data_IF_908984665606
#
_entry.id   IF_908984665606
#
_cell.length_a   1.000
_cell.length_b   1.000
_cell.length_c   1.000
_cell.angle_alpha   90.00
_cell.angle_beta   90.00
_cell.angle_gamma   90.00
#
_symmetry.space_group_name_H-M   'P 1'
#
loop_
_entity.id
_entity.type
_entity.pdbx_description
1 polymer ?
#
# COMPACT_ATOMS: atom_id res chain seq x y z
N UNK A 1 -48.30 4.88 10.96
CA UNK A 1 -47.85 3.99 10.35
C UNK A 1 -46.23 4.95 9.67
N UNK A 2 -46.48 6.60 9.26
CA UNK A 2 -45.36 6.92 8.68
C UNK A 2 -44.02 6.92 9.43
N UNK A 3 -43.76 7.51 10.82
CA UNK A 3 -42.95 7.16 11.57
C UNK A 3 -41.86 6.06 11.81
N UNK A 4 -42.42 4.78 11.65
CA UNK A 4 -42.26 3.23 11.54
C UNK A 4 -41.16 2.98 10.80
N UNK A 5 -42.39 3.61 9.32
CA UNK A 5 -40.88 3.51 8.32
C UNK A 5 -39.83 4.49 7.94
N UNK A 6 -39.50 5.82 8.86
CA UNK A 6 -38.40 6.61 8.66
C UNK A 6 -37.54 5.94 9.76
N UNK A 7 -37.91 5.52 10.68
CA UNK A 7 -37.40 4.76 11.80
C UNK A 7 -36.98 3.37 11.11
N UNK A 8 -37.12 2.64 10.18
CA UNK A 8 -36.29 1.59 9.95
C UNK A 8 -35.88 2.14 8.80
N UNK A 9 -35.87 3.41 7.68
CA UNK A 9 -34.74 3.51 6.88
C UNK A 9 -33.77 3.72 7.45
N UNK A 10 -33.72 4.63 8.35
CA UNK A 10 -32.60 4.86 9.53
C UNK A 10 -31.71 3.99 10.35
N UNK A 11 -32.22 3.19 10.58
CA UNK A 11 -31.46 2.25 10.90
C UNK A 11 -31.17 1.39 10.47
N UNK A 12 -31.27 1.14 8.96
CA UNK A 12 -30.46 0.29 7.52
C UNK A 12 -29.65 0.93 7.24
N UNK A 13 -29.45 2.41 6.71
CA UNK A 13 -28.10 3.57 7.28
C UNK A 13 -27.44 3.25 7.69
N UNK A 14 -27.34 3.19 9.26
CA UNK A 14 -26.62 2.93 10.63
C UNK A 14 -26.27 1.92 9.97
N UNK A 15 -26.72 0.56 9.58
CA UNK A 15 -26.03 -1.08 9.53
C UNK A 15 -25.13 -0.79 8.44
N UNK A 16 -25.56 -0.36 7.58
CA UNK A 16 -24.67 0.16 5.91
C UNK A 16 -23.48 0.11 6.47
N UNK A 17 -23.63 1.56 7.28
CA UNK A 17 -22.47 2.34 7.41
C UNK A 17 -20.87 1.44 8.40
N UNK A 18 -21.30 1.00 9.60
CA UNK A 18 -20.57 0.21 10.06
C UNK A 18 -20.30 -0.78 9.65
N UNK A 19 -20.91 -1.91 8.36
CA UNK A 19 -20.38 -2.69 7.94
C UNK A 19 -19.20 -2.14 6.68
N UNK A 20 -19.63 -1.32 6.34
CA UNK A 20 -18.38 -0.58 5.56
C UNK A 20 -16.85 -0.59 6.18
N UNK A 21 -17.20 0.10 7.19
CA UNK A 21 -16.32 0.95 8.29
C UNK A 21 -15.35 -0.10 8.88
N UNK A 22 -15.88 -1.45 9.03
CA UNK A 22 -14.73 -2.73 9.99
C UNK A 22 -14.55 -3.27 8.67
N UNK A 23 -14.46 -3.22 7.38
CA UNK A 23 -13.89 -4.12 6.15
C UNK A 23 -12.68 -2.88 5.82
N UNK A 24 -13.01 -1.53 6.00
CA UNK A 24 -11.94 -0.41 6.22
C UNK A 24 -11.02 -0.82 7.09
N UNK A 25 -11.20 -0.94 8.22
CA UNK A 25 -10.30 -0.96 9.43
C UNK A 25 -9.71 -2.32 9.22
N UNK A 26 -10.41 -3.28 9.17
CA UNK A 26 -9.57 -4.81 8.71
C UNK A 26 -8.57 -4.72 7.77
N UNK A 27 -8.73 -3.76 6.73
CA UNK A 27 -7.70 -3.94 5.58
C UNK A 27 -6.67 -3.56 5.83
N UNK A 28 -7.07 -1.72 6.77
CA UNK A 28 -5.57 -1.04 6.97
C UNK A 28 -4.95 -1.78 7.99
N UNK A 29 -5.56 -2.54 8.98
CA UNK A 29 -4.64 -3.04 9.88
C UNK A 29 -3.75 -4.27 9.59
N UNK A 30 -4.37 -5.21 8.04
CA UNK A 30 -3.44 -6.01 7.41
C UNK A 30 -2.23 -5.61 6.31
N UNK A 31 -3.10 -4.09 6.33
CA UNK A 31 -1.50 -3.36 5.52
C UNK A 31 -0.36 -3.03 6.34
N UNK A 32 -1.29 -2.89 7.73
CA UNK A 32 0.01 -2.05 8.53
C UNK A 32 0.71 -3.00 9.28
N UNK A 33 0.38 -4.10 9.42
CA UNK A 33 0.81 -5.70 9.98
C UNK A 33 2.43 -6.34 8.33
N UNK A 34 1.12 -6.20 7.13
CA UNK A 34 2.61 -6.43 5.75
C UNK A 34 3.44 -5.49 5.93
N UNK A 35 3.40 -4.11 5.97
CA UNK A 35 4.48 -3.58 6.82
C UNK A 35 5.39 -3.51 7.77
N UNK A 36 5.18 -4.15 8.62
CA UNK A 36 6.06 -4.31 9.57
C UNK A 36 6.94 -5.80 9.58
N UNK A 37 5.93 -6.65 8.62
CA UNK A 37 6.80 -7.67 7.90
C UNK A 37 7.74 -7.63 7.23
N UNK A 38 7.62 -6.82 6.31
CA UNK A 38 8.00 -6.25 5.42
C UNK A 38 9.80 -5.56 5.54
N UNK A 39 9.53 -4.60 7.04
CA UNK A 39 10.51 -3.85 7.85
C UNK A 39 11.90 -5.25 8.11
N UNK A 40 10.56 -6.13 8.92
CA UNK A 40 11.68 -7.08 9.76
C UNK A 40 12.41 -8.22 8.14
N UNK A 41 11.90 -8.59 7.55
CA UNK A 41 12.06 -9.30 6.62
C UNK A 41 13.58 -8.55 5.63
N UNK A 42 13.45 -7.47 5.60
CA UNK A 42 14.20 -6.38 4.41
C UNK A 42 15.35 -6.25 5.66
N UNK A 43 15.17 -5.85 6.61
CA UNK A 43 16.46 -5.72 7.81
C UNK A 43 17.22 -7.43 8.04
N UNK A 44 16.37 -8.51 8.10
CA UNK A 44 17.22 -9.37 8.26
C UNK A 44 18.27 -9.53 7.05
N UNK A 45 17.20 -10.08 6.04
CA UNK A 45 18.18 -10.19 4.47
C UNK A 45 19.48 -9.21 4.39
N UNK A 46 19.20 -7.76 4.88
CA UNK A 46 20.64 -6.93 4.47
C UNK A 46 21.23 -7.47 5.92
N UNK A 47 21.11 -8.04 7.32
CA UNK A 47 22.01 -8.45 8.44
C UNK A 47 22.30 -7.46 8.89
N UNK A 48 21.09 -6.32 9.13
CA UNK A 48 21.32 -5.16 10.41
C UNK A 48 21.55 -5.04 11.62
N UNK A 49 22.34 -4.67 12.16
CA UNK A 49 23.00 -4.79 13.68
C UNK A 49 21.59 -4.08 13.95
N UNK A 50 21.42 -4.30 15.62
CA UNK A 50 20.28 -3.86 16.39
C UNK A 50 20.34 -2.19 16.39
N UNK A 51 21.39 -1.65 16.50
CA UNK A 51 21.11 -0.08 15.94
C UNK A 51 21.14 0.56 14.54
N UNK A 52 21.51 -0.41 13.52
CA UNK A 52 21.08 0.20 12.71
C UNK A 52 19.77 -0.06 12.26
N UNK A 53 19.14 -1.32 12.55
CA UNK A 53 17.60 -1.46 12.93
C UNK A 53 16.70 -0.35 13.30
N UNK A 54 16.61 0.19 14.68
CA UNK A 54 16.44 1.10 15.29
C UNK A 54 16.34 2.62 14.53
N UNK A 55 17.58 2.86 13.76
CA UNK A 55 17.29 3.89 12.59
C UNK A 55 16.70 3.64 11.23
N UNK A 56 16.96 2.59 10.64
CA UNK A 56 16.66 2.13 9.58
C UNK A 56 14.86 2.19 9.71
N UNK A 57 14.41 1.33 10.75
CA UNK A 57 12.57 1.56 10.47
C UNK A 57 12.13 2.48 9.87
N UNK A 58 12.12 3.49 10.76
CA UNK A 58 11.22 4.64 11.03
C UNK A 58 11.71 5.31 9.14
N UNK A 59 12.47 5.46 8.64
CA UNK A 59 12.68 6.29 7.90
C UNK A 59 12.32 5.13 6.35
N UNK A 60 12.64 3.94 6.54
CA UNK A 60 12.12 2.97 5.81
C UNK A 60 10.58 2.95 5.42
N UNK A 61 9.95 2.79 6.80
CA UNK A 61 8.30 2.66 6.81
C UNK A 61 7.89 4.05 6.68
N UNK A 62 8.31 5.10 6.63
CA UNK A 62 8.12 6.45 6.35
C UNK A 62 8.41 6.40 4.19
N UNK A 63 9.07 5.96 3.96
CA UNK A 63 9.45 5.64 2.11
C UNK A 63 8.26 4.64 1.73
N UNK A 64 8.17 3.56 2.46
CA UNK A 64 6.94 2.99 2.02
C UNK A 64 5.72 3.25 2.32
N UNK A 65 5.71 4.17 3.34
CA UNK A 65 4.06 4.87 3.41
C UNK A 65 3.61 5.94 2.53
N UNK A 66 5.44 6.68 1.93
CA UNK A 66 5.10 7.73 0.94
C UNK A 66 4.76 6.93 -0.58
N UNK A 67 5.11 6.02 -1.23
CA UNK A 67 4.99 5.30 -2.04
C UNK A 67 3.58 4.38 -2.29
N UNK A 68 3.41 3.60 -0.91
CA UNK A 68 1.88 3.63 -0.96
C UNK A 68 0.66 4.58 -0.87
N UNK A 69 0.94 5.70 -0.79
CA UNK A 69 0.14 7.10 -0.74
C UNK A 69 -0.24 7.39 -2.47
N UNK A 70 0.64 7.36 -3.17
CA UNK A 70 0.68 7.73 -4.47
C UNK A 70 0.41 6.29 -5.52
N UNK A 71 0.28 5.44 -5.14
CA UNK A 71 -0.36 4.12 -5.56
C UNK A 71 -1.76 4.22 -5.30
N UNK A 72 -2.17 4.39 -4.23
CA UNK A 72 -2.88 4.18 -4.25
C UNK A 72 -4.00 5.37 -4.57
N UNK A 73 -3.68 6.80 -4.92
CA UNK A 73 -4.63 7.73 -5.39
C UNK A 73 -4.63 7.48 -6.70
N UNK A 74 -3.36 6.90 -7.58
CA UNK A 74 -3.49 6.61 -9.23
C UNK A 74 -4.76 5.37 -8.90
N UNK A 75 -4.29 4.32 -8.34
CA UNK A 75 -5.49 3.08 -8.90
C UNK A 75 -7.08 3.66 -8.38
N UNK A 76 -7.00 4.45 -7.29
CA UNK A 76 -8.40 5.84 -7.16
C UNK A 76 -9.15 5.95 -8.16
N UNK A 77 -8.27 6.82 -8.96
CA UNK A 77 -8.21 7.59 -10.65
C UNK A 77 -8.26 6.66 -10.91
N UNK A 78 -7.61 5.32 -11.43
CA UNK A 78 -8.18 4.27 -12.29
C UNK A 78 -9.47 3.41 -12.11
N UNK A 79 -9.70 3.52 -10.88
CA UNK A 79 -10.96 2.60 -10.52
C UNK A 79 -11.82 3.45 -10.77
N UNK A 80 -12.14 5.07 -10.75
CA UNK A 80 -13.15 5.78 -10.62
C UNK A 80 -13.76 5.82 -12.31
N UNK A 81 -12.76 5.98 -12.99
CA UNK A 81 -12.68 6.33 -14.15
C UNK A 81 -13.59 4.55 -14.79
N UNK A 82 -12.76 3.12 -14.33
CA UNK A 82 -13.51 2.17 -15.36
C UNK A 82 -14.79 1.95 -13.91
N UNK A 83 -14.95 2.28 -13.18
CA UNK A 83 -16.43 1.99 -12.57
C UNK A 83 -17.43 3.07 -13.05
N UNK A 84 -17.51 4.06 -13.54
CA UNK A 84 -18.08 4.73 -14.40
C UNK A 84 -18.37 4.17 -16.00
N UNK A 85 -17.28 3.96 -16.48
CA UNK A 85 -17.90 3.38 -18.07
C UNK A 85 -17.77 4.21 -19.10
N UNK A 86 -18.59 3.97 -19.55
CA UNK A 86 -19.05 4.30 -20.87
C UNK A 86 -19.59 6.12 -20.48
N UNK A 87 -19.89 6.32 -19.01
CA UNK A 87 -20.19 7.97 -18.33
C UNK A 87 -19.20 8.61 -18.16
N UNK A 88 -17.68 8.17 -18.53
CA UNK A 88 -16.49 8.89 -17.57
C UNK A 88 -16.34 9.61 -18.85
N UNK A 89 -15.97 10.97 -18.58
CA UNK A 89 -15.19 12.05 -19.72
C UNK A 89 -13.94 11.70 -20.28
N UNK A 90 -13.61 12.16 -21.15
CA UNK A 90 -12.38 12.43 -21.84
C UNK A 90 -11.46 12.64 -21.01
N UNK A 91 -11.67 14.03 -20.38
CA UNK A 91 -11.13 14.86 -19.32
C UNK A 91 -10.38 13.83 -18.03
N UNK A 92 -11.51 12.71 -17.79
CA UNK A 92 -11.23 12.03 -16.78
C UNK A 92 -10.22 10.48 -17.04
N UNK A 93 -10.54 10.39 -18.31
CA UNK A 93 -9.62 9.44 -18.88
C UNK A 93 -8.42 10.03 -18.84
N UNK A 94 -7.76 10.87 -19.53
CA UNK A 94 -6.32 11.80 -19.44
C UNK A 94 -6.21 11.91 -18.10
N UNK A 95 -6.65 12.25 -17.10
CA UNK A 95 -6.52 12.50 -15.96
C UNK A 95 -5.76 10.85 -15.14
N UNK A 96 -6.63 10.21 -15.60
CA UNK A 96 -6.02 8.70 -14.80
C UNK A 96 -5.13 8.06 -15.86
N UNK A 97 -4.86 8.71 -16.92
CA UNK A 97 -3.59 8.41 -17.74
C UNK A 97 -2.16 8.47 -17.53
N UNK A 98 -2.39 10.17 -17.04
CA UNK A 98 -1.25 10.74 -16.80
C UNK A 98 -0.85 10.40 -15.67
N UNK A 99 -1.76 10.15 -14.85
CA UNK A 99 -1.62 9.69 -13.39
C UNK A 99 -1.12 8.17 -12.91
N UNK A 100 -0.98 7.38 -14.11
CA UNK A 100 -0.71 5.87 -14.21
C UNK A 100 1.02 5.94 -14.95
N UNK A 101 0.98 7.22 -16.23
CA UNK A 101 2.46 6.75 -16.64
C UNK A 101 3.57 7.82 -15.49
N UNK A 102 2.92 9.13 -14.78
CA UNK A 102 3.42 9.62 -13.78
C UNK A 102 4.18 9.01 -12.64
N UNK A 103 3.61 7.29 -12.42
CA UNK A 103 3.34 7.01 -11.01
C UNK A 103 4.55 6.29 -10.80
N UNK A 104 5.64 5.89 -11.93
CA UNK A 104 7.02 5.13 -11.50
C UNK A 104 8.07 6.47 -11.70
N UNK A 105 7.59 7.41 -11.84
CA UNK A 105 8.57 8.90 -11.61
C UNK A 105 8.57 9.17 -10.57
N UNK A 106 7.49 9.24 -9.88
CA UNK A 106 6.59 9.65 -8.48
C UNK A 106 7.56 8.48 -7.60
N UNK A 107 7.39 7.73 -7.93
CA UNK A 107 8.24 6.26 -6.82
C UNK A 107 9.80 6.64 -7.27
N UNK A 108 10.32 7.09 -7.73
CA UNK A 108 11.72 6.83 -8.42
C UNK A 108 11.80 8.38 -7.23
N UNK A 109 11.60 9.16 -7.47
CA UNK A 109 12.07 10.83 -6.82
C UNK A 109 11.27 10.69 -5.23
N UNK A 110 10.82 9.40 -4.65
CA UNK A 110 10.39 9.22 -3.08
C UNK A 110 11.20 8.40 -2.60
N UNK A 111 11.76 7.55 -3.31
CA UNK A 111 13.14 6.65 -3.23
C UNK A 111 14.28 7.25 -3.69
N UNK A 112 14.57 8.34 -3.93
CA UNK A 112 15.89 9.11 -4.12
C UNK A 112 15.92 10.08 -2.77
N UNK A 113 14.46 10.48 -2.58
CA UNK A 113 14.48 11.38 -1.22
C UNK A 113 14.77 10.66 -0.24
N UNK A 114 14.38 9.29 0.10
CA UNK A 114 14.70 8.33 1.09
C UNK A 114 16.17 8.37 1.03
N UNK A 115 16.86 7.86 -0.05
CA UNK A 115 17.93 7.12 -0.29
C UNK A 115 19.33 7.94 0.71
N UNK A 116 18.95 9.19 0.73
CA UNK A 116 19.97 10.10 1.26
C UNK A 116 19.94 9.72 2.48
N UNK A 117 18.75 9.67 3.39
CA UNK A 117 18.52 9.35 4.66
C UNK A 117 19.67 8.22 4.99
N UNK A 118 19.01 7.12 3.95
CA UNK A 118 19.55 5.71 3.85
C UNK A 118 21.20 5.32 4.56
N UNK A 119 21.66 6.16 3.08
CA UNK A 119 22.83 6.31 3.20
C UNK A 119 23.71 6.42 4.80
N UNK A 120 23.33 7.58 5.35
CA UNK A 120 23.68 7.89 6.70
C UNK A 120 23.70 6.37 7.54
N UNK A 121 22.80 5.19 7.63
CA UNK A 121 22.31 4.20 8.28
C UNK A 121 22.81 3.22 7.88
N UNK A 122 23.10 3.13 6.55
CA UNK A 122 23.42 1.66 5.57
C UNK A 122 25.13 2.05 4.90
N UNK A 123 25.95 0.48 5.17
CA UNK A 123 26.61 0.37 4.39
C UNK A 123 26.36 0.79 2.80
N UNK A 124 27.38 1.13 1.86
CA UNK A 124 26.96 0.42 0.24
C UNK A 124 26.78 -0.32 -0.29
N UNK A 125 27.41 -1.78 0.44
CA UNK A 125 26.61 -2.99 -0.01
C UNK A 125 25.04 -2.86 0.84
N UNK A 126 25.27 -2.74 2.10
CA UNK A 126 23.72 -3.24 2.23
C UNK A 126 22.54 -2.01 1.37
N UNK A 127 22.95 -1.05 0.73
CA UNK A 127 22.13 -0.24 -0.10
C UNK A 127 21.77 -0.65 -0.96
N UNK A 128 23.04 -1.21 -1.71
CA UNK A 128 23.15 -1.90 -3.01
C UNK A 128 22.46 -3.04 -3.13
N UNK A 129 22.53 -3.80 -2.00
CA UNK A 129 21.13 -5.09 -1.60
C UNK A 129 19.91 -4.76 -1.66
N UNK A 130 19.95 -3.68 -1.30
CA UNK A 130 18.38 -3.36 -0.23
C UNK A 130 17.31 -3.59 -1.56
N UNK A 131 17.24 -2.92 -2.94
CA UNK A 131 16.38 -3.66 -3.53
C UNK A 131 16.21 -5.07 -4.04
N UNK A 132 17.06 -5.98 -4.11
CA UNK A 132 16.75 -7.04 -3.97
C UNK A 132 16.59 -7.73 -3.13
N UNK A 133 17.05 -7.16 -1.45
CA UNK A 133 15.85 -7.71 -0.47
C UNK A 133 14.49 -7.73 -0.49
N UNK A 134 13.86 -6.13 -1.36
CA UNK A 134 12.47 -6.01 -1.63
C UNK A 134 11.93 -7.06 -2.67
N UNK A 135 12.96 -7.00 -3.80
CA UNK A 135 12.30 -8.18 -4.82
C UNK A 135 11.83 -9.68 -4.02
N UNK A 136 12.46 -9.97 -3.49
CA UNK A 136 12.95 -11.43 -3.02
C UNK A 136 11.74 -11.66 -1.71
N UNK A 137 11.00 -10.72 -0.86
CA UNK A 137 9.83 -10.07 -0.14
C UNK A 137 8.49 -10.39 -1.13
N UNK A 138 8.34 -9.96 -1.91
CA UNK A 138 7.69 -9.41 -3.10
C UNK A 138 7.49 -11.21 -3.83
N UNK A 139 8.54 -11.69 -3.92
CA UNK A 139 8.00 -12.74 -4.44
C UNK A 139 8.05 -13.72 -3.41
N UNK A 140 8.19 -14.23 -2.19
CA UNK A 140 8.27 -14.68 -1.38
C UNK A 140 6.32 -14.56 -1.06
N UNK A 141 6.11 -13.35 -0.78
CA UNK A 141 4.67 -12.92 -0.29
C UNK A 141 3.60 -13.82 -1.81
N UNK A 142 3.99 -13.46 -2.70
CA UNK A 142 3.54 -13.78 -4.26
C UNK A 142 3.08 -15.44 -4.25
N UNK A 143 4.15 -16.46 -3.55
CA UNK A 143 4.50 -17.49 -3.65
C UNK A 143 3.46 -18.16 -2.24
N UNK A 144 3.27 -17.66 -1.23
CA UNK A 144 2.41 -17.91 0.13
C UNK A 144 1.21 -17.91 -0.62
N UNK A 145 0.93 -16.60 -0.92
CA UNK A 145 -0.94 -16.35 -2.00
C UNK A 145 -1.19 -17.50 -2.46
N UNK A 146 -0.38 -17.95 -3.57
CA UNK A 146 -0.52 -19.22 -4.27
C UNK A 146 -0.89 -20.38 -3.71
N UNK A 147 0.25 -21.13 -2.87
CA UNK A 147 0.02 -21.65 -2.41
C UNK A 147 -1.31 -22.21 -0.81
N UNK A 148 -1.36 -20.58 -0.31
CA UNK A 148 -2.68 -20.78 -0.09
C UNK A 148 -4.21 -20.84 -0.40
N UNK A 149 -4.34 -20.40 -1.30
CA UNK A 149 -5.15 -20.69 -2.76
C UNK A 149 -5.40 -22.54 -3.02
N UNK A 150 -3.90 -22.72 -3.20
CA UNK A 150 -4.42 -24.79 -3.47
C UNK A 150 -4.89 -25.19 -2.55
N UNK A 151 -4.66 -25.05 -1.11
CA UNK A 151 -4.99 -25.42 -0.25
C UNK A 151 -6.67 -25.78 0.11
N UNK A 152 -7.76 -24.61 -0.81
CA UNK A 152 -8.50 -24.32 -0.10
C UNK A 152 -9.54 -25.47 -1.42
N UNK A 153 -9.23 -26.12 -1.95
CA UNK A 153 -9.98 -26.82 -3.12
C UNK A 153 -9.91 -28.23 -2.32
#
# INVERSE_FOLDING_TARGET
MKHILIAITLVATICMSAFAQNKGEKFRKWMDDMRQVKVEYVAKELKLTAQQKEKFTPVYEAMNREIGKVNRETRALEKSVRDKGNSATDLEYDKATEAMVELKGKECEIEKKYREQLKTILTKKQLFDLSRAERKFARELMRQHRAGKHNKH
#
